data_IF_751695235393
#
_entry.id   IF_751695235393
#
_cell.length_a   1.000
_cell.length_b   1.000
_cell.length_c   1.000
_cell.angle_alpha   90.00
_cell.angle_beta   90.00
_cell.angle_gamma   90.00
#
_symmetry.space_group_name_H-M   'P 1'
#
loop_
_entity.id
_entity.type
_entity.pdbx_description
1 polymer ?
#
# COMPACT_ATOMS: atom_id res chain seq x y z
N UNK A 1 -13.78 -3.96 0.98
CA UNK A 1 -14.78 -3.38 0.72
C UNK A 1 -16.54 -3.62 0.53
N UNK A 2 -16.48 -4.01 -0.97
CA UNK A 2 -18.18 -4.86 -1.61
C UNK A 2 -18.92 -4.96 -0.03
N UNK A 3 -18.27 -6.18 0.64
CA UNK A 3 -19.22 -6.93 1.67
C UNK A 3 -19.37 -6.20 3.25
N UNK A 4 -18.47 -4.82 3.36
CA UNK A 4 -18.55 -3.66 4.45
C UNK A 4 -19.65 -2.70 3.68
N UNK A 5 -19.90 -2.26 2.54
CA UNK A 5 -20.61 -1.40 2.11
C UNK A 5 -22.48 -2.12 1.87
N UNK A 6 -22.45 -3.60 1.48
CA UNK A 6 -23.16 -3.97 1.44
C UNK A 6 -24.05 -4.22 2.95
N UNK A 7 -23.32 -4.41 3.99
CA UNK A 7 -23.56 -4.55 5.39
C UNK A 7 -24.39 -2.97 6.13
N UNK A 8 -23.28 -2.08 5.73
CA UNK A 8 -23.65 -0.84 6.05
C UNK A 8 -25.36 -0.14 4.95
N UNK A 9 -25.29 -0.68 4.32
CA UNK A 9 -26.27 -0.29 3.55
C UNK A 9 -27.52 -0.87 3.38
N UNK A 10 -27.12 -2.29 4.56
CA UNK A 10 -28.58 -2.91 4.57
C UNK A 10 -29.30 -2.59 5.79
N UNK A 11 -27.98 -1.57 6.80
CA UNK A 11 -28.65 -1.01 7.97
C UNK A 11 -29.52 0.64 7.38
N UNK A 12 -28.57 1.75 7.07
CA UNK A 12 -29.16 2.68 6.62
C UNK A 12 -30.69 2.35 5.77
N UNK A 13 -30.74 1.92 4.93
CA UNK A 13 -31.43 1.25 3.80
C UNK A 13 -32.18 0.12 3.95
N UNK A 14 -33.81 -0.06 3.55
CA UNK A 14 -34.18 -1.22 3.16
C UNK A 14 -33.92 -2.18 1.97
N UNK A 15 -33.25 -1.79 0.70
CA UNK A 15 -33.08 -1.75 -0.46
C UNK A 15 -31.99 -2.70 -0.31
N UNK A 16 -32.58 -4.04 -1.01
CA UNK A 16 -31.31 -5.01 -0.88
C UNK A 16 -30.41 -5.33 -2.13
N UNK A 17 -30.35 -4.41 -2.83
CA UNK A 17 -29.42 -4.23 -4.08
C UNK A 17 -28.87 -2.90 -4.54
N UNK A 18 -27.89 -2.40 -3.89
CA UNK A 18 -27.72 -1.27 -4.31
C UNK A 18 -26.45 -0.88 -5.81
N UNK A 19 -25.85 -2.12 -5.75
CA UNK A 19 -25.48 -2.42 -6.64
C UNK A 19 -25.34 -2.74 -8.42
N UNK A 20 -27.02 -3.10 -8.11
CA UNK A 20 -27.63 -3.08 -9.47
C UNK A 20 -27.77 -1.64 -10.05
N UNK A 21 -28.50 -0.31 -8.89
CA UNK A 21 -28.20 1.04 -9.12
C UNK A 21 -27.49 2.15 -9.36
N UNK A 22 -26.19 1.57 -8.33
CA UNK A 22 -25.36 2.40 -8.69
C UNK A 22 -23.66 2.10 -9.11
N UNK A 23 -23.12 2.51 -9.84
CA UNK A 23 -21.67 2.18 -10.26
C UNK A 23 -20.55 2.20 -8.91
N UNK A 24 -19.83 1.25 -9.07
CA UNK A 24 -19.08 1.48 -7.81
C UNK A 24 -17.39 1.77 -8.27
N UNK A 25 -17.48 3.14 -8.07
CA UNK A 25 -15.65 3.96 -8.34
C UNK A 25 -14.98 3.20 -7.14
N UNK A 26 -13.75 2.70 -7.20
CA UNK A 26 -12.97 2.52 -5.70
C UNK A 26 -11.38 3.51 -6.90
N UNK A 27 -10.45 3.46 -5.26
CA UNK A 27 -8.88 3.92 -5.88
C UNK A 27 -8.43 2.76 -5.64
N UNK A 28 -6.50 3.01 -6.00
CA UNK A 28 -5.96 1.83 -7.01
C UNK A 28 -5.83 1.04 -5.39
N UNK A 29 -5.33 1.61 -4.13
CA UNK A 29 -5.66 0.92 -2.75
C UNK A 29 -6.62 -0.37 -2.69
N UNK A 30 -7.79 -0.09 -3.37
CA UNK A 30 -8.80 -1.32 -3.73
C UNK A 30 -8.58 -2.27 -4.65
N UNK A 31 -7.21 -2.49 -5.23
CA UNK A 31 -7.11 -3.23 -6.01
C UNK A 31 -6.47 -4.36 -5.66
N UNK A 32 -7.41 -5.47 -4.99
CA UNK A 32 -6.82 -6.91 -4.55
C UNK A 32 -7.53 -7.74 -4.99
N UNK A 33 -6.91 -8.96 -5.50
CA UNK A 33 -7.57 -10.05 -6.15
C UNK A 33 -9.19 -10.32 -5.61
N UNK A 34 -9.20 -10.16 -4.20
CA UNK A 34 -10.43 -10.97 -3.26
C UNK A 34 -11.25 -9.51 -4.21
N UNK A 35 -11.36 -8.59 -3.76
CA UNK A 35 -12.33 -7.91 -4.64
C UNK A 35 -12.45 -7.98 -5.89
N UNK A 36 -11.44 -8.13 -6.60
CA UNK A 36 -12.12 -8.13 -8.32
C UNK A 36 -13.30 -9.28 -7.97
N UNK A 37 -12.70 -10.37 -7.83
CA UNK A 37 -12.78 -11.36 -7.76
C UNK A 37 -14.56 -11.64 -7.21
N UNK A 38 -14.93 -10.32 -6.44
CA UNK A 38 -16.31 -10.62 -5.98
C UNK A 38 -16.84 -9.66 -7.10
N UNK A 39 -15.95 -8.20 -7.48
CA UNK A 39 -17.01 -7.59 -8.15
C UNK A 39 -17.40 -8.55 -9.46
N UNK A 40 -16.67 -9.46 -10.52
CA UNK A 40 -16.84 -9.86 -11.60
C UNK A 40 -18.27 -11.26 -11.04
N UNK A 41 -18.13 -12.13 -9.95
CA UNK A 41 -19.11 -12.54 -9.75
C UNK A 41 -20.28 -12.58 -9.79
N UNK A 42 -20.21 -11.31 -8.74
CA UNK A 42 -21.80 -10.39 -8.48
C UNK A 42 -22.11 -9.85 -9.57
N UNK A 43 -21.36 -9.61 -11.03
CA UNK A 43 -21.95 -8.65 -11.95
C UNK A 43 -21.78 -7.35 -11.77
N UNK A 44 -21.17 -6.81 -10.59
CA UNK A 44 -21.41 -5.76 -10.50
C UNK A 44 -20.47 -4.55 -11.43
N UNK A 45 -20.98 -3.54 -11.89
CA UNK A 45 -20.51 -2.12 -12.70
C UNK A 45 -19.77 -1.88 -11.53
N UNK A 46 -18.37 -2.00 -12.23
CA UNK A 46 -16.85 -0.83 -10.83
C UNK A 46 -16.10 -0.89 -11.70
N UNK A 47 -15.76 0.32 -11.93
CA UNK A 47 -14.17 1.08 -11.80
C UNK A 47 -13.16 0.85 -11.13
N UNK A 48 -12.68 0.06 -10.80
CA UNK A 48 -11.44 0.27 -10.08
C UNK A 48 -9.80 0.54 -10.51
N UNK A 49 -9.12 1.29 -10.00
CA UNK A 49 -7.63 2.00 -10.40
C UNK A 49 -6.80 0.82 -10.24
N UNK A 50 -6.17 0.33 -11.28
CA UNK A 50 -5.12 -0.14 -11.25
C UNK A 50 -3.26 0.34 -10.72
N UNK A 51 -3.32 -0.27 -9.93
CA UNK A 51 -2.41 0.05 -8.81
C UNK A 51 -0.71 0.36 -9.78
N UNK A 52 -0.61 -0.59 -10.73
CA UNK A 52 0.52 -1.02 -11.23
C UNK A 52 0.14 0.08 -13.12
N UNK A 53 -0.83 0.75 -13.32
CA UNK A 53 -1.20 1.73 -14.20
C UNK A 53 0.25 2.23 -14.70
N UNK A 54 0.57 2.92 -13.70
CA UNK A 54 2.29 3.95 -13.93
C UNK A 54 3.16 3.06 -14.22
N UNK A 55 3.50 1.28 -14.03
CA UNK A 55 4.38 0.69 -14.73
C UNK A 55 3.96 0.11 -15.66
N UNK A 56 3.19 -0.05 -16.21
CA UNK A 56 3.07 -0.64 -17.63
C UNK A 56 2.77 0.35 -18.59
N UNK A 57 2.55 1.51 -18.38
CA UNK A 57 2.70 2.89 -19.71
C UNK A 57 3.97 2.66 -20.09
N UNK A 58 4.04 2.55 -21.19
CA UNK A 58 6.11 3.12 -21.84
C UNK A 58 5.88 4.53 -21.39
N UNK A 59 5.06 5.41 -21.30
CA UNK A 59 5.87 6.80 -20.91
C UNK A 59 5.96 7.09 -19.62
N UNK A 60 6.01 6.12 -18.98
CA UNK A 60 6.33 6.51 -17.27
C UNK A 60 7.86 5.51 -17.09
N UNK A 61 8.13 4.59 -18.61
CA UNK A 61 9.27 3.75 -17.75
C UNK A 61 10.07 4.50 -17.68
N UNK A 62 10.73 5.84 -17.98
CA UNK A 62 11.63 6.98 -17.06
C UNK A 62 11.72 7.18 -15.54
N UNK A 63 10.36 7.22 -15.14
CA UNK A 63 10.00 7.46 -13.97
C UNK A 63 10.91 7.55 -12.78
N UNK A 64 11.17 6.43 -12.87
CA UNK A 64 12.30 5.79 -11.34
C UNK A 64 13.75 6.68 -11.89
N UNK A 65 14.12 7.01 -13.08
CA UNK A 65 14.77 7.84 -12.70
C UNK A 65 14.98 8.93 -11.66
N UNK A 66 14.00 9.60 -11.84
CA UNK A 66 13.58 10.48 -9.87
C UNK A 66 13.83 9.93 -8.86
N UNK A 67 13.46 8.99 -8.55
CA UNK A 67 13.03 8.29 -7.31
C UNK A 67 14.98 8.12 -6.79
N UNK A 68 15.89 7.23 -7.87
CA UNK A 68 17.65 7.58 -7.50
C UNK A 68 17.71 9.17 -7.35
N UNK A 69 17.50 9.76 -7.68
CA UNK A 69 18.10 11.43 -7.72
C UNK A 69 17.59 11.99 -6.29
N UNK A 70 16.06 11.65 -5.69
CA UNK A 70 15.89 11.80 -4.15
C UNK A 70 16.44 11.08 -3.19
N UNK A 71 16.90 9.51 -3.03
CA UNK A 71 17.08 8.98 -2.48
C UNK A 71 19.28 9.25 -2.56
N UNK A 72 19.91 9.51 -3.42
CA UNK A 72 20.84 10.68 -3.38
C UNK A 72 21.36 11.99 -2.70
N UNK A 73 19.80 12.47 -2.72
CA UNK A 73 19.91 13.58 -2.13
C UNK A 73 20.00 13.45 -0.53
N UNK A 74 19.04 12.70 -0.29
CA UNK A 74 19.21 11.89 1.18
C UNK A 74 20.56 11.10 1.93
N UNK A 75 21.26 10.58 1.06
CA UNK A 75 22.01 9.91 1.60
C UNK A 75 23.66 10.54 0.82
N UNK A 76 24.03 11.22 0.81
CA UNK A 76 24.61 11.94 -0.12
C UNK A 76 26.76 11.14 -0.12
N UNK A 77 26.86 10.58 0.94
CA UNK A 77 27.85 9.73 1.21
C UNK A 77 28.19 8.87 2.27
N UNK A 78 28.29 7.48 2.48
CA UNK A 78 28.12 6.94 3.44
C UNK A 78 28.18 7.29 5.05
N UNK A 79 26.98 8.08 5.82
CA UNK A 79 26.94 8.38 6.82
C UNK A 79 25.64 7.91 7.38
N UNK A 80 25.80 6.68 7.71
CA UNK A 80 24.65 5.80 8.92
C UNK A 80 25.70 6.52 9.94
N UNK A 81 25.25 7.36 10.56
CA UNK A 81 25.45 7.85 12.07
C UNK A 81 24.56 6.52 12.66
N UNK A 82 25.32 5.48 13.53
CA UNK A 82 24.81 4.94 14.28
C UNK A 82 23.74 5.53 15.60
N UNK A 83 22.66 5.21 15.52
CA UNK A 83 21.51 5.98 16.19
C UNK A 83 21.79 5.79 17.28
N UNK A 84 22.72 6.23 17.79
CA UNK A 84 22.63 6.46 19.74
C UNK A 84 21.40 6.50 20.35
N UNK A 85 20.65 5.66 20.57
CA UNK A 85 19.78 6.14 21.45
C UNK A 85 19.99 6.60 22.60
N UNK A 86 20.08 7.79 22.90
CA UNK A 86 20.59 8.17 24.41
C UNK A 86 18.59 7.83 25.38
N UNK A 87 18.98 6.78 25.40
CA UNK A 87 18.13 6.63 26.50
C UNK A 87 18.79 7.37 27.69
N UNK A 88 17.93 7.76 28.56
CA UNK A 88 18.05 9.30 29.40
C UNK A 88 18.51 8.31 31.10
N UNK A 89 19.19 6.88 30.69
CA UNK A 89 19.36 6.13 31.85
C UNK A 89 21.23 5.52 31.73
N UNK A 90 21.63 6.04 32.61
CA UNK A 90 23.52 5.85 32.26
C UNK A 90 23.11 4.41 33.00
N UNK A 91 23.55 3.44 31.67
CA UNK A 91 24.26 2.30 31.48
C UNK A 91 24.33 1.45 30.32
N UNK A 92 25.61 2.01 29.57
CA UNK A 92 25.80 1.50 28.36
C UNK A 92 25.83 0.17 28.89
N UNK A 93 24.99 -0.49 27.99
CA UNK A 93 25.08 -2.08 27.91
C UNK A 93 25.21 -2.61 26.50
N UNK A 94 26.44 -2.47 25.80
CA UNK A 94 26.98 -3.03 24.20
C UNK A 94 26.96 -4.58 24.13
N UNK A 95 25.99 -4.74 23.55
CA UNK A 95 25.75 -6.22 23.41
C UNK A 95 26.38 -6.16 21.82
N UNK A 96 27.61 -6.80 22.18
CA UNK A 96 28.42 -7.41 20.53
C UNK A 96 27.82 -8.65 20.17
N UNK A 97 27.49 -8.82 18.78
CA UNK A 97 27.13 -10.04 17.85
C UNK A 97 28.11 -10.97 18.16
N UNK A 98 27.36 -11.74 18.54
CA UNK A 98 28.14 -13.42 18.59
C UNK A 98 28.36 -13.60 17.20
N UNK A 99 29.94 -14.09 16.69
CA UNK A 99 29.88 -14.29 15.16
C UNK A 99 30.07 -15.78 15.95
N UNK A 100 28.90 -16.81 15.35
CA UNK A 100 29.20 -18.12 15.10
C UNK A 100 29.42 -18.74 13.46
N UNK A 101 31.01 -19.15 13.63
CA UNK A 101 30.94 -19.86 12.71
C UNK A 101 32.13 -20.66 12.88
N UNK A 102 32.32 -22.02 12.66
CA UNK A 102 33.26 -23.36 13.44
C UNK A 102 34.33 -22.72 12.58
#
# INVERSE_FOLDING_TARGET
MIEGTSKTFKVLSSDKDIFKKAKLTADAGFHMKKNMEMVFSQGIDAYIADRHFRKQDPRFKDQDRFKQRAQRRENPAGSRPEILFLTRSNRAVSVLPRNISM
#
